data_IF_850785187535
#
_entry.id   IF_850785187535
#
_cell.length_a   1.000
_cell.length_b   1.000
_cell.length_c   1.000
_cell.angle_alpha   90.00
_cell.angle_beta   90.00
_cell.angle_gamma   90.00
#
_symmetry.space_group_name_H-M   'P 1'
#
loop_
_entity.id
_entity.type
_entity.pdbx_description
1 polymer ?
#
# COMPACT_ATOMS: atom_id res chain seq x y z
N UNK A 1 25.53 52.76 -62.60
CA UNK A 1 25.58 52.73 -61.59
C UNK A 1 24.46 52.75 -60.86
N UNK A 2 23.80 52.07 -60.28
CA UNK A 2 23.35 51.44 -58.75
C UNK A 2 22.51 52.54 -58.21
N UNK A 3 21.35 52.26 -57.57
CA UNK A 3 20.59 50.81 -57.53
C UNK A 3 19.05 51.77 -56.92
N UNK A 4 18.40 50.21 -57.19
CA UNK A 4 16.85 50.53 -56.64
C UNK A 4 16.18 50.52 -54.82
N UNK A 5 15.38 50.72 -54.46
CA UNK A 5 14.61 50.37 -53.38
C UNK A 5 13.30 51.21 -53.36
N UNK A 6 12.61 49.77 -53.80
CA UNK A 6 11.66 49.48 -53.27
C UNK A 6 11.52 49.01 -51.69
N UNK A 7 10.82 49.21 -50.85
CA UNK A 7 8.93 48.63 -50.43
C UNK A 7 8.45 49.40 -49.50
N UNK A 8 7.57 49.21 -48.40
CA UNK A 8 6.52 47.65 -48.08
C UNK A 8 5.14 48.41 -47.11
N UNK A 9 4.58 47.73 -48.26
CA UNK A 9 2.98 48.20 -47.21
C UNK A 9 2.79 46.82 -46.26
N UNK A 10 2.86 47.31 -45.24
CA UNK A 10 2.71 46.06 -44.09
C UNK A 10 1.40 45.15 -44.54
N UNK A 11 1.15 43.60 -44.24
CA UNK A 11 0.50 42.79 -44.41
C UNK A 11 0.28 42.48 -42.73
N UNK A 12 -1.26 42.01 -42.67
CA UNK A 12 -1.90 41.86 -40.91
C UNK A 12 -1.49 40.17 -41.39
N UNK A 13 -1.17 39.29 -40.87
CA UNK A 13 -1.48 37.49 -41.19
C UNK A 13 -2.62 37.21 -39.65
N UNK A 14 -4.01 36.92 -40.22
CA UNK A 14 -4.93 36.17 -39.63
C UNK A 14 -3.91 34.39 -39.05
N UNK A 15 -3.85 34.65 -38.01
CA UNK A 15 -3.76 33.09 -37.25
C UNK A 15 -5.01 32.42 -36.86
N UNK A 16 -5.33 31.67 -37.62
CA UNK A 16 -6.28 30.33 -37.43
C UNK A 16 -5.93 29.75 -36.33
N UNK A 17 -6.85 29.79 -34.89
CA UNK A 17 -7.34 28.98 -34.05
C UNK A 17 -8.11 27.73 -34.24
N UNK A 18 -7.29 26.52 -34.63
CA UNK A 18 -8.00 25.29 -34.80
C UNK A 18 -7.36 23.90 -33.90
N UNK A 19 -8.21 24.43 -32.56
CA UNK A 19 -8.16 23.60 -31.40
C UNK A 19 -7.43 22.09 -31.33
N UNK A 20 -6.71 21.13 -30.55
CA UNK A 20 -6.18 20.28 -30.90
C UNK A 20 -7.10 18.97 -29.89
N UNK A 21 -7.82 18.03 -30.94
CA UNK A 21 -8.99 17.35 -30.61
C UNK A 21 -7.86 15.86 -30.31
N UNK A 22 -8.22 15.73 -28.88
CA UNK A 22 -8.39 14.25 -28.79
C UNK A 22 -7.25 13.22 -28.68
N UNK A 23 -6.23 13.46 -27.93
CA UNK A 23 -5.02 12.25 -27.76
C UNK A 23 -6.22 11.33 -26.78
N UNK A 24 -7.03 10.15 -27.90
CA UNK A 24 -6.99 8.76 -27.29
C UNK A 24 -5.63 7.68 -27.38
N UNK A 25 -5.17 8.50 -26.47
CA UNK A 25 -3.94 7.13 -25.75
C UNK A 25 -4.73 5.92 -25.84
N UNK A 26 -4.72 5.04 -26.58
CA UNK A 26 -4.82 3.66 -26.14
C UNK A 26 -3.48 3.17 -25.59
N UNK A 27 -3.83 3.11 -23.96
CA UNK A 27 -3.13 2.64 -23.33
C UNK A 27 -3.38 1.32 -23.31
N UNK A 28 -3.11 0.28 -24.30
CA UNK A 28 -2.69 -0.77 -24.36
C UNK A 28 -1.89 -1.57 -23.36
N UNK A 29 -2.08 -1.42 -22.11
CA UNK A 29 -1.66 -1.95 -21.08
C UNK A 29 -1.49 -3.21 -20.78
N UNK A 30 -1.51 -4.27 -21.94
CA UNK A 30 -1.75 -5.76 -21.62
C UNK A 30 -0.23 -5.92 -21.66
N UNK A 31 -0.07 -5.82 -20.30
CA UNK A 31 1.00 -6.63 -19.67
C UNK A 31 0.25 -7.11 -18.89
N UNK A 32 -0.32 -8.76 -19.22
CA UNK A 32 -0.50 -10.16 -18.78
C UNK A 32 0.77 -10.67 -19.07
N UNK A 33 1.20 -10.71 -17.67
CA UNK A 33 2.13 -12.22 -17.76
C UNK A 33 3.62 -11.75 -18.16
N UNK A 34 4.05 -11.15 -18.39
CA UNK A 34 5.83 -10.88 -19.01
C UNK A 34 6.81 -11.72 -18.15
N UNK A 35 5.96 -11.71 -16.78
CA UNK A 35 6.80 -12.97 -16.12
C UNK A 35 5.44 -14.08 -15.63
N UNK A 36 5.84 -15.11 -16.21
CA UNK A 36 4.84 -15.90 -15.43
C UNK A 36 4.81 -16.18 -13.59
N UNK A 37 4.82 -15.46 -13.09
CA UNK A 37 4.88 -15.43 -11.21
C UNK A 37 3.72 -15.13 -10.68
N UNK A 38 2.49 -16.07 -10.18
CA UNK A 38 1.46 -16.28 -10.08
C UNK A 38 0.79 -15.07 -9.06
N UNK A 39 -0.73 -14.41 -9.01
CA UNK A 39 -0.97 -13.26 -8.11
C UNK A 39 -2.33 -12.76 -9.34
N UNK A 40 -3.16 -12.18 -8.84
CA UNK A 40 -4.53 -11.44 -9.12
C UNK A 40 -4.13 -10.03 -9.22
N UNK A 41 -4.39 -9.29 -10.19
CA UNK A 41 -4.38 -7.27 -10.59
C UNK A 41 -5.70 -7.53 -11.01
N UNK A 42 -5.80 -6.23 -10.41
CA UNK A 42 -7.12 -4.99 -10.65
C UNK A 42 -6.77 -3.24 -10.36
N UNK A 43 -7.70 -2.79 -10.71
CA UNK A 43 -7.60 -1.48 -10.86
C UNK A 43 -8.83 -0.94 -9.98
N UNK A 44 -8.54 0.20 -9.27
CA UNK A 44 -9.50 0.96 -8.03
C UNK A 44 -9.38 2.51 -9.06
N UNK A 45 -10.53 2.99 -8.66
CA UNK A 45 -10.88 4.19 -8.80
C UNK A 45 -10.72 4.77 -7.66
N UNK A 46 -9.57 5.33 -7.15
CA UNK A 46 -9.33 6.36 -6.14
C UNK A 46 -9.58 7.88 -6.08
N UNK A 47 -10.63 7.94 -5.36
CA UNK A 47 -11.15 9.76 -4.74
C UNK A 47 -10.34 9.85 -3.86
N UNK A 48 -9.81 10.80 -4.26
CA UNK A 48 -8.32 11.99 -3.81
C UNK A 48 -9.45 13.32 -2.87
N UNK A 49 -8.72 13.62 -1.70
CA UNK A 49 -8.99 14.59 -1.08
C UNK A 49 -9.89 15.72 -1.89
N UNK A 50 -9.01 16.12 -2.90
CA UNK A 50 -9.86 17.62 -3.84
C UNK A 50 -10.78 17.00 -4.35
N UNK A 51 -11.66 15.88 -4.92
CA UNK A 51 -12.70 15.60 -5.25
C UNK A 51 -12.02 14.95 -6.92
N UNK A 52 -10.91 15.10 -7.60
CA UNK A 52 -9.96 14.40 -8.57
C UNK A 52 -10.02 12.59 -8.18
N UNK A 53 -9.99 11.86 -9.13
CA UNK A 53 -9.73 10.25 -9.18
C UNK A 53 -8.80 10.23 -10.05
N UNK A 54 -7.77 9.42 -9.93
CA UNK A 54 -6.73 8.66 -9.97
C UNK A 54 -7.30 7.11 -10.17
N UNK A 55 -6.58 6.20 -11.31
CA UNK A 55 -6.85 4.42 -11.34
C UNK A 55 -5.61 4.25 -10.67
N UNK A 56 -5.59 3.25 -9.23
CA UNK A 56 -4.46 2.65 -9.09
C UNK A 56 -4.54 1.08 -9.56
N UNK A 57 -3.55 0.69 -10.23
CA UNK A 57 -3.31 -1.41 -10.10
C UNK A 57 -3.38 -1.40 -9.04
N UNK A 58 -3.63 -2.18 -8.50
CA UNK A 58 -2.79 -3.30 -7.30
C UNK A 58 -3.16 -4.52 -7.69
N UNK A 59 -2.05 -5.39 -6.81
CA UNK A 59 -1.63 -6.38 -7.14
C UNK A 59 -1.37 -7.17 -6.15
N UNK A 60 -1.93 -8.77 -5.88
CA UNK A 60 -1.88 -9.50 -4.57
C UNK A 60 -0.75 -10.89 -5.14
N UNK A 61 0.17 -11.44 -4.89
CA UNK A 61 0.43 -12.83 -4.81
C UNK A 61 0.38 -13.30 -3.61
N UNK A 62 -0.37 -14.59 -3.28
CA UNK A 62 -0.54 -15.42 -2.18
C UNK A 62 0.50 -16.82 -2.11
N UNK A 63 1.08 -17.18 -1.48
CA UNK A 63 1.98 -18.15 -0.96
C UNK A 63 2.75 -18.07 0.58
N UNK A 64 3.25 -18.74 0.16
CA UNK A 64 3.52 -19.51 2.32
C UNK A 64 2.79 -20.89 2.89
N UNK A 65 3.58 -21.48 3.72
CA UNK A 65 2.62 -22.31 4.87
C UNK A 65 1.52 -22.04 5.10
N UNK A 66 0.25 -22.39 5.11
CA UNK A 66 -1.17 -22.05 5.56
C UNK A 66 -1.80 -23.51 6.06
N UNK A 67 -2.64 -23.59 6.75
CA UNK A 67 -3.31 -24.62 7.32
C UNK A 67 -4.33 -24.89 6.05
N UNK A 68 -4.59 -26.29 5.36
CA UNK A 68 -5.57 -27.05 5.07
C UNK A 68 -7.44 -26.10 5.48
N UNK A 69 -7.19 -25.59 4.18
CA UNK A 69 -8.80 -24.96 3.89
C UNK A 69 -8.68 -23.30 4.69
N UNK A 70 -7.82 -23.32 4.67
CA UNK A 70 -7.24 -21.48 4.57
C UNK A 70 -6.40 -21.36 3.32
N UNK A 71 -6.76 -20.05 3.10
CA UNK A 71 -6.10 -19.10 2.15
C UNK A 71 -4.66 -18.77 2.83
N UNK A 72 -3.47 -19.39 1.25
CA UNK A 72 -2.21 -18.67 1.52
C UNK A 72 -2.02 -17.25 1.67
N UNK A 73 -1.23 -17.01 2.74
CA UNK A 73 -0.81 -15.60 3.41
C UNK A 73 -0.68 -14.68 2.20
N UNK A 74 -1.01 -13.38 2.03
CA UNK A 74 0.16 -12.87 1.08
C UNK A 74 1.67 -12.45 1.05
N UNK A 75 2.46 -13.00 -0.23
CA UNK A 75 3.50 -13.14 0.04
C UNK A 75 3.85 -11.64 -0.90
N UNK A 76 3.26 -11.30 -1.69
CA UNK A 76 3.70 -9.52 -2.05
C UNK A 76 2.43 -9.26 -2.95
N UNK A 77 2.54 -7.79 -1.97
CA UNK A 77 1.30 -6.66 -2.74
C UNK A 77 2.25 -5.39 -3.31
N UNK A 78 1.37 -4.98 -4.54
CA UNK A 78 1.99 -3.51 -4.41
C UNK A 78 0.58 -2.86 -5.26
N UNK A 79 0.81 -1.22 -5.06
CA UNK A 79 0.13 -0.41 -5.71
C UNK A 79 0.81 0.18 -6.61
N UNK A 80 0.57 0.50 -7.90
CA UNK A 80 1.29 1.62 -9.33
C UNK A 80 0.42 2.25 -9.22
N UNK A 81 0.62 3.64 -9.40
CA UNK A 81 -0.46 4.64 -10.66
C UNK A 81 0.66 5.75 -10.84
N UNK A 82 0.25 6.84 -11.83
CA UNK A 82 0.60 7.58 -12.39
C UNK A 82 0.66 9.00 -11.52
N UNK A 83 1.54 9.41 -11.75
CA UNK A 83 1.23 11.18 -10.79
C UNK A 83 0.32 11.78 -11.75
N UNK A 84 -0.49 12.57 -11.36
CA UNK A 84 -1.18 13.59 -12.07
C UNK A 84 -0.51 14.37 -12.71
N UNK A 85 -0.65 14.23 -13.85
CA UNK A 85 -0.27 15.62 -14.81
C UNK A 85 1.00 14.82 -15.29
N UNK A 86 1.87 14.05 -14.84
CA UNK A 86 3.02 13.50 -15.40
C UNK A 86 2.84 12.29 -15.82
N UNK A 87 3.81 11.56 -16.34
CA UNK A 87 3.97 10.10 -17.00
C UNK A 87 4.76 9.71 -15.99
N UNK A 88 4.99 9.68 -14.95
CA UNK A 88 5.92 9.78 -13.52
C UNK A 88 5.12 8.12 -13.47
N UNK A 89 5.01 7.17 -13.39
CA UNK A 89 4.63 5.93 -12.11
C UNK A 89 5.17 5.36 -10.78
N UNK A 90 4.56 6.02 -9.90
CA UNK A 90 4.96 5.45 -8.68
C UNK A 90 4.46 4.30 -8.37
N UNK A 91 5.23 3.56 -7.78
CA UNK A 91 5.33 2.13 -7.03
C UNK A 91 5.10 2.08 -5.43
N UNK A 92 4.30 1.53 -4.95
CA UNK A 92 4.90 0.93 -3.70
C UNK A 92 4.56 -0.57 -3.10
N UNK A 93 5.41 -1.09 -3.02
CA UNK A 93 5.57 -2.89 -2.35
C UNK A 93 5.52 -2.88 -1.18
N UNK A 94 5.24 -3.71 -0.38
CA UNK A 94 5.27 -5.03 0.29
C UNK A 94 5.02 -6.34 0.48
N UNK A 95 6.67 -7.11 0.75
CA UNK A 95 7.24 -8.03 0.42
C UNK A 95 7.10 -9.27 1.84
N UNK A 96 7.22 -10.19 1.12
CA UNK A 96 7.04 -11.23 2.63
C UNK A 96 7.97 -10.88 3.81
N UNK A 97 7.33 -11.44 4.56
CA UNK A 97 8.45 -11.22 6.32
C UNK A 97 8.43 -12.47 6.99
N UNK A 98 10.06 -12.89 6.90
CA UNK A 98 9.92 -14.27 7.41
C UNK A 98 9.52 -14.12 9.18
N UNK A 99 9.71 -13.10 9.65
CA UNK A 99 9.39 -13.12 11.06
C UNK A 99 7.86 -12.72 11.03
N UNK A 100 6.77 -12.64 10.13
CA UNK A 100 5.50 -12.30 10.47
C UNK A 100 5.18 -13.41 9.40
N UNK A 101 5.83 -13.85 8.40
CA UNK A 101 5.16 -14.98 8.29
C UNK A 101 4.10 -14.98 6.36
N UNK A 102 3.61 -13.16 6.63
CA UNK A 102 3.50 -12.62 5.18
C UNK A 102 3.69 -11.38 4.69
N UNK A 103 3.17 -10.92 3.90
CA UNK A 103 3.19 -9.36 3.60
C UNK A 103 2.90 -8.44 5.05
N UNK A 104 3.10 -7.19 5.70
CA UNK A 104 2.96 -6.68 7.20
C UNK A 104 1.75 -5.94 6.71
N UNK A 105 1.23 -5.67 5.58
CA UNK A 105 -0.09 -4.47 5.23
C UNK A 105 -1.06 -4.40 4.81
N UNK A 106 -1.89 -3.73 4.81
CA UNK A 106 -3.32 -4.00 3.95
C UNK A 106 -3.54 -2.32 3.59
N UNK A 107 -3.41 -2.01 2.24
CA UNK A 107 -3.38 -0.47 2.09
C UNK A 107 -4.98 0.05 2.00
N UNK A 108 -5.18 0.77 2.60
CA UNK A 108 -6.88 1.63 2.47
C UNK A 108 -6.89 2.88 2.51
N UNK A 109 -5.81 3.73 2.12
CA UNK A 109 -5.91 5.39 1.40
C UNK A 109 -4.67 5.63 1.00
N UNK A 110 -4.92 5.73 -0.21
CA UNK A 110 -4.02 6.87 -0.93
C UNK A 110 -4.20 8.15 -1.38
N UNK A 111 -3.56 9.27 -1.15
CA UNK A 111 -4.08 10.67 -1.43
C UNK A 111 -2.82 11.18 -2.22
N UNK A 112 -2.81 12.26 -2.79
CA UNK A 112 -1.77 13.17 -3.23
C UNK A 112 -2.28 14.63 -3.01
N UNK A 113 -1.29 15.20 -2.85
CA UNK A 113 -1.37 16.28 -2.12
C UNK A 113 -0.04 17.14 -2.51
N UNK A 114 -0.26 18.15 -3.13
CA UNK A 114 0.76 19.16 -4.30
C UNK A 114 1.48 18.03 -5.08
N UNK A 115 2.69 17.92 -4.40
CA UNK A 115 3.84 16.77 -5.05
C UNK A 115 4.52 15.77 -4.63
N UNK A 116 3.05 15.53 -3.64
CA UNK A 116 3.75 14.22 -2.02
C UNK A 116 2.49 13.62 -2.50
N UNK A 117 3.13 11.69 -2.50
CA UNK A 117 2.00 11.19 -2.01
C UNK A 117 1.69 10.71 -0.65
N UNK A 118 0.57 10.46 -0.45
CA UNK A 118 0.73 9.90 1.21
C UNK A 118 0.19 8.20 0.79
N UNK A 119 0.55 7.52 1.83
CA UNK A 119 -0.21 6.05 2.05
C UNK A 119 -0.57 6.13 3.21
N UNK A 120 -1.71 5.58 3.49
CA UNK A 120 -2.04 4.97 4.60
C UNK A 120 -2.36 3.42 4.42
N UNK A 121 -1.77 2.21 5.46
CA UNK A 121 -1.93 1.27 5.61
C UNK A 121 -2.22 0.71 7.23
N UNK A 122 -3.24 -0.11 6.98
CA UNK A 122 -3.10 -0.52 8.47
C UNK A 122 -2.13 -2.15 8.45
N UNK A 123 -1.51 -2.74 9.14
CA UNK A 123 -0.17 -3.71 9.58
C UNK A 123 -1.75 -4.79 9.19
N UNK A 124 -0.99 -5.93 8.92
CA UNK A 124 -1.94 -7.07 8.80
C UNK A 124 -1.64 -8.12 10.20
N UNK A 125 -2.97 -7.86 10.70
CA UNK A 125 -2.83 -8.93 12.45
C UNK A 125 -1.64 -8.08 13.14
N UNK A 126 -1.70 -9.25 14.32
CA UNK A 126 -1.13 -9.24 15.66
C UNK A 126 0.25 -9.34 15.19
N UNK A 127 0.84 -9.44 14.70
CA UNK A 127 2.52 -10.00 14.50
C UNK A 127 3.28 -8.57 13.84
N UNK A 128 2.20 -8.30 12.41
CA UNK A 128 2.77 -7.01 11.63
C UNK A 128 2.74 -5.87 12.71
N UNK A 129 1.50 -5.82 13.38
CA UNK A 129 1.10 -4.80 14.20
C UNK A 129 2.58 -4.59 15.40
N UNK A 130 2.43 -5.83 16.41
CA UNK A 130 3.66 -5.78 16.77
C UNK A 130 4.89 -5.23 16.27
N UNK A 131 5.44 -6.21 15.27
CA UNK A 131 6.70 -5.46 14.49
C UNK A 131 6.77 -3.94 14.26
N UNK A 132 5.51 -3.75 13.68
CA UNK A 132 5.58 -2.02 13.13
C UNK A 132 5.56 -1.23 14.67
N UNK A 133 5.41 -1.06 15.73
CA UNK A 133 5.56 -0.43 16.77
C UNK A 133 4.17 0.18 17.41
N UNK A 134 3.31 -1.09 17.20
CA UNK A 134 1.96 -1.01 17.77
C UNK A 134 1.18 0.55 17.46
N UNK A 135 1.33 1.22 16.49
CA UNK A 135 0.56 2.44 16.69
C UNK A 135 -0.40 2.38 17.22
N UNK A 136 -0.93 3.51 17.60
CA UNK A 136 -2.51 3.87 17.81
C UNK A 136 -2.97 5.19 17.42
N UNK A 137 -3.78 5.40 16.47
CA UNK A 137 -4.66 4.46 15.67
C UNK A 137 -3.95 3.48 15.00
N UNK A 138 -4.15 2.36 14.88
CA UNK A 138 -3.52 1.32 14.17
C UNK A 138 -3.10 1.38 12.51
N UNK A 139 -2.75 2.27 12.52
CA UNK A 139 -2.12 2.81 10.91
C UNK A 139 -0.26 3.07 10.96
N UNK A 140 0.04 2.74 9.84
CA UNK A 140 1.54 2.87 9.29
C UNK A 140 1.41 3.55 8.12
N UNK A 141 1.96 5.26 8.23
CA UNK A 141 2.07 5.93 7.03
C UNK A 141 3.14 6.23 6.58
N UNK A 142 3.17 6.46 5.08
CA UNK A 142 3.87 6.65 4.24
C UNK A 142 3.84 8.10 3.26
N UNK A 143 4.89 8.48 3.32
CA UNK A 143 5.24 9.52 2.29
C UNK A 143 5.95 9.09 1.13
N UNK A 144 5.58 9.67 -0.08
CA UNK A 144 6.47 9.55 -1.59
C UNK A 144 6.93 11.11 -1.58
N UNK A 145 7.79 11.29 -1.71
CA UNK A 145 8.88 12.28 -1.90
C UNK A 145 9.94 12.28 -2.65
N UNK A 146 10.52 12.74 -4.02
CA UNK A 146 11.90 12.45 -4.37
C UNK A 146 12.55 11.60 -4.87
N UNK A 147 11.72 9.96 -5.09
CA UNK A 147 11.70 8.93 -5.77
C UNK A 147 11.49 7.42 -4.73
N UNK A 148 11.43 7.90 -2.96
CA UNK A 148 11.59 7.03 -2.22
C UNK A 148 10.35 6.89 -1.40
N UNK A 149 9.34 5.85 -0.89
CA UNK A 149 8.47 5.90 0.53
C UNK A 149 9.30 6.32 1.73
N UNK A 150 8.82 6.65 2.09
CA UNK A 150 9.41 7.16 3.73
C UNK A 150 8.30 7.22 4.55
N UNK A 151 8.45 5.79 5.72
CA UNK A 151 7.54 6.22 7.03
C UNK A 151 7.39 7.33 7.72
N UNK A 152 6.27 8.25 8.09
CA UNK A 152 6.10 9.38 8.74
C UNK A 152 5.12 9.07 9.44
N UNK A 153 5.29 9.64 10.80
CA UNK A 153 4.34 10.10 11.96
C UNK A 153 2.83 10.40 11.15
N UNK A 154 1.79 9.46 12.05
CA UNK A 154 0.38 10.30 11.56
C UNK A 154 0.04 11.58 11.94
N UNK A 155 0.90 12.43 12.55
CA UNK A 155 0.43 13.91 13.05
C UNK A 155 0.93 14.86 11.29
N UNK A 156 1.98 14.47 10.44
CA UNK A 156 2.34 14.41 9.30
C UNK A 156 1.11 14.33 8.48
N UNK A 157 0.99 13.52 8.44
CA UNK A 157 -0.62 13.68 7.71
C UNK A 157 -1.67 14.37 7.50
N UNK A 158 -1.62 15.37 6.18
CA UNK A 158 -2.31 16.52 6.06
C UNK A 158 -3.81 16.17 6.40
N UNK A 159 -4.77 16.99 7.19
CA UNK A 159 -5.50 16.75 7.96
C UNK A 159 -6.93 16.93 7.56
N UNK A 160 -6.86 17.32 6.17
CA UNK A 160 -8.13 16.74 5.43
C UNK A 160 -7.97 15.83 4.76
N UNK A 161 -7.03 15.08 4.54
CA UNK A 161 -6.76 13.40 4.25
C UNK A 161 -7.21 12.89 5.31
N UNK A 162 -8.87 12.35 5.33
CA UNK A 162 -9.55 11.73 5.98
C UNK A 162 -10.26 10.32 5.80
N UNK A 163 -10.37 10.07 4.01
CA UNK A 163 -11.52 9.31 4.41
C UNK A 163 -10.79 7.91 3.20
N UNK A 164 -10.71 6.65 4.09
CA UNK A 164 -10.34 5.61 2.78
C UNK A 164 -10.88 4.99 1.63
N UNK A 165 -10.03 5.16 0.63
CA UNK A 165 -10.36 5.14 -0.82
C UNK A 165 -9.75 4.11 -1.35
N UNK A 166 -9.35 2.95 -0.87
CA UNK A 166 -8.59 1.49 -1.41
C UNK A 166 -9.29 0.66 -0.73
N UNK A 167 -9.92 -0.50 -0.72
CA UNK A 167 -10.67 -1.95 -0.45
C UNK A 167 -9.56 -2.34 0.52
N UNK A 168 -9.87 -2.58 1.97
CA UNK A 168 -8.68 -2.94 2.61
C UNK A 168 -9.06 -4.19 3.26
N UNK A 169 -10.38 -4.88 3.23
CA UNK A 169 -10.11 -5.74 3.69
C UNK A 169 -10.38 -7.09 2.79
N UNK A 170 -9.17 -7.88 2.64
CA UNK A 170 -9.45 -9.14 1.85
C UNK A 170 -9.92 -8.55 0.30
N UNK A 171 -8.69 -7.83 0.05
CA UNK A 171 -9.11 -7.45 -1.67
C UNK A 171 -10.07 -8.03 -2.86
N UNK A 172 -8.43 -9.17 -2.43
CA UNK A 172 -8.73 -9.58 -3.60
C UNK A 172 -9.82 -10.41 -4.25
N UNK A 173 -9.94 -11.28 -2.63
CA UNK A 173 -11.83 -12.15 -2.80
C UNK A 173 -12.44 -11.21 -2.90
N UNK A 174 -12.95 -9.87 -2.72
CA UNK A 174 -13.34 -9.08 -2.35
C UNK A 174 -14.19 -8.63 -4.22
N UNK A 175 -13.33 -8.01 -5.03
CA UNK A 175 -12.65 -7.68 -6.22
C UNK A 175 -13.32 -9.43 -6.81
N UNK A 176 -12.84 -10.60 -7.08
CA UNK A 176 -12.90 -11.93 -7.41
C UNK A 176 -14.51 -12.01 -7.33
N UNK A 177 -14.95 -11.45 -5.97
CA UNK A 177 -16.60 -12.03 -6.10
C UNK A 177 -17.35 -10.55 -6.81
N UNK A 178 -17.08 -9.31 -7.07
CA UNK A 178 -16.96 -8.28 -7.93
C UNK A 178 -17.23 -8.75 -9.49
N UNK A 179 -16.21 -9.17 -9.83
CA UNK A 179 -16.33 -9.93 -10.91
C UNK A 179 -15.49 -8.49 -12.43
N UNK A 180 -14.95 -7.40 -11.96
CA UNK A 180 -14.68 -6.17 -12.53
C UNK A 180 -12.87 -6.37 -11.98
N UNK A 181 -12.84 -5.69 -13.73
CA UNK A 181 -11.05 -5.41 -13.94
C UNK A 181 -10.87 -4.09 -12.95
N UNK A 182 -11.88 -2.92 -13.22
CA UNK A 182 -11.74 -1.65 -12.76
C UNK A 182 -12.80 -1.66 -11.66
N UNK A 183 -13.00 -1.30 -10.35
CA UNK A 183 -13.31 -1.10 -9.01
C UNK A 183 -13.81 0.62 -8.77
N UNK A 184 -15.30 1.26 -8.97
CA UNK A 184 -15.30 2.28 -9.48
C UNK A 184 -15.38 2.97 -7.99
N UNK A 185 -15.08 4.62 -7.68
CA UNK A 185 -14.45 4.83 -6.24
C UNK A 185 -15.70 4.98 -5.31
N UNK A 186 -16.76 5.12 -6.01
CA UNK A 186 -18.34 4.68 -5.71
C UNK A 186 -18.69 3.55 -4.92
N UNK A 187 -18.41 2.49 -5.53
CA UNK A 187 -18.80 1.04 -5.16
C UNK A 187 -17.63 0.80 -4.20
N UNK A 188 -16.02 1.56 -4.25
CA UNK A 188 -14.96 1.13 -3.30
C UNK A 188 -15.47 1.93 -1.72
N UNK A 189 -16.17 3.09 -2.16
CA UNK A 189 -16.73 3.58 -0.91
C UNK A 189 -18.13 3.01 0.10
N UNK A 190 -18.93 2.65 -1.07
CA UNK A 190 -20.17 1.45 -0.71
C UNK A 190 -19.32 0.33 0.21
N UNK A 191 -18.41 0.28 0.01
CA UNK A 191 -17.71 -1.18 0.77
C UNK A 191 -16.98 -0.78 2.01
N UNK A 192 -16.22 0.37 1.78
CA UNK A 192 -15.95 1.08 2.77
C UNK A 192 -17.05 1.05 4.40
N UNK A 193 -17.88 1.94 3.55
CA UNK A 193 -19.32 2.27 4.87
C UNK A 193 -19.53 0.85 5.63
N UNK A 194 -19.58 -0.27 4.93
CA UNK A 194 -19.95 -1.41 5.98
C UNK A 194 -18.98 -2.25 6.56
N UNK A 195 -17.27 -1.63 7.13
CA UNK A 195 -17.00 -1.60 8.17
C UNK A 195 -17.34 -1.42 9.57
N UNK A 196 -17.01 -1.93 10.09
CA UNK A 196 -17.56 -2.21 11.38
C UNK A 196 -16.83 -1.05 12.15
N UNK A 197 -15.20 -1.14 12.45
CA UNK A 197 -14.68 -0.73 13.24
C UNK A 197 -14.24 0.56 12.33
N UNK A 198 -14.70 1.89 13.52
CA UNK A 198 -14.55 3.47 12.91
C UNK A 198 -13.19 3.84 12.35
N UNK A 199 -12.04 3.37 12.57
CA UNK A 199 -10.62 3.17 11.79
C UNK A 199 -10.66 2.39 10.68
N UNK A 200 -11.71 2.04 10.37
CA UNK A 200 -11.67 1.20 8.94
C UNK A 200 -12.11 2.28 7.98
N UNK A 201 -12.82 2.82 8.51
CA UNK A 201 -14.57 4.16 7.44
C UNK A 201 -13.60 5.47 7.65
N UNK A 202 -13.25 5.92 8.60
CA UNK A 202 -12.14 7.12 8.88
C UNK A 202 -11.14 7.43 9.04
N UNK A 203 -10.40 8.09 8.79
CA UNK A 203 -8.60 8.30 9.61
C UNK A 203 -8.97 9.12 11.16
N UNK A 204 -8.50 8.37 11.60
CA UNK A 204 -8.68 8.65 13.04
C UNK A 204 -7.39 9.40 13.51
N UNK A 205 -7.42 10.57 14.06
CA UNK A 205 -6.57 10.95 14.67
C UNK A 205 -6.33 10.84 16.24
N UNK A 206 -7.22 10.36 17.08
CA UNK A 206 -7.25 10.29 18.29
C UNK A 206 -6.96 8.59 18.49
N UNK A 207 -6.57 8.42 19.83
CA UNK A 207 -6.30 6.73 19.79
C UNK A 207 -7.33 6.22 20.02
N UNK A 208 -7.30 4.97 19.36
CA UNK A 208 -8.51 3.49 19.32
C UNK A 208 -8.51 3.45 20.85
N UNK A 209 -9.56 2.72 21.86
CA UNK A 209 -9.70 2.48 22.94
C UNK A 209 -9.10 0.83 23.03
N UNK A 210 -8.41 0.68 24.09
CA UNK A 210 -8.57 -0.94 24.21
C UNK A 210 -9.90 -1.77 24.44
N UNK A 211 -9.97 -2.81 23.62
CA UNK A 211 -10.84 -3.53 23.87
C UNK A 211 -11.76 -3.16 22.94
N UNK A 212 -11.64 -2.26 21.80
CA UNK A 212 -12.34 -2.03 20.49
C UNK A 212 -13.06 -3.51 19.94
N UNK A 213 -13.64 -3.79 19.27
CA UNK A 213 -14.12 -4.94 18.70
C UNK A 213 -13.36 -5.00 16.98
N UNK A 214 -12.19 -6.20 17.00
CA UNK A 214 -11.94 -5.96 15.59
C UNK A 214 -10.90 -5.41 15.16
N UNK A 215 -10.63 -4.09 16.41
CA UNK A 215 -9.47 -4.04 16.13
C UNK A 215 -7.83 -4.06 16.57
N UNK A 216 -6.77 -3.89 16.03
CA UNK A 216 -5.13 -4.13 16.49
C UNK A 216 -4.90 -3.98 17.89
N UNK A 217 -5.25 -2.36 18.09
CA UNK A 217 -4.92 -2.52 19.78
C UNK A 217 -5.11 -3.63 20.31
N UNK A 218 -5.75 -4.68 20.16
CA UNK A 218 -6.00 -5.66 21.20
C UNK A 218 -5.72 -6.65 21.23
N UNK A 219 -4.64 -6.85 20.54
CA UNK A 219 -2.90 -7.88 20.11
C UNK A 219 -2.56 -7.77 21.34
N UNK A 220 -2.09 -8.77 21.37
CA UNK A 220 -1.42 -9.21 22.40
C UNK A 220 -0.06 -8.48 22.00
N UNK A 221 0.61 -8.07 23.76
CA UNK A 221 2.05 -7.57 22.84
C UNK A 221 3.17 -8.74 23.13
N UNK A 222 4.08 -8.66 22.13
CA UNK A 222 4.80 -10.02 21.45
C UNK A 222 6.15 -8.94 21.00
N UNK A 223 7.48 -9.64 21.00
CA UNK A 223 8.29 -9.51 21.14
C UNK A 223 9.29 -9.99 20.24
N UNK A 224 9.93 -9.89 19.25
CA UNK A 224 10.52 -10.82 18.17
C UNK A 224 11.92 -10.92 18.98
N UNK A 225 12.18 -12.39 19.34
CA UNK A 225 13.14 -12.82 19.93
C UNK A 225 13.65 -14.33 19.77
N UNK A 226 14.62 -14.28 18.93
CA UNK A 226 15.69 -15.65 18.71
C UNK A 226 15.21 -15.88 17.72
N UNK A 227 14.39 -15.71 16.60
CA UNK A 227 13.67 -16.26 15.33
C UNK A 227 12.02 -16.50 15.68
N UNK A 228 11.85 -16.04 16.71
CA UNK A 228 9.81 -16.23 17.56
C UNK A 228 9.65 -15.09 17.97
N UNK A 229 8.03 -14.51 17.44
CA UNK A 229 7.36 -13.74 18.77
C UNK A 229 7.07 -14.64 20.02
N UNK A 230 7.48 -13.68 21.13
CA UNK A 230 7.17 -14.20 22.44
C UNK A 230 6.55 -12.80 23.28
N UNK A 231 5.63 -13.67 24.61
CA UNK A 231 5.44 -12.36 25.23
C UNK A 231 6.70 -11.54 25.95
N UNK A 232 6.86 -10.32 25.99
CA UNK A 232 7.50 -9.42 27.00
C UNK A 232 7.94 -9.73 28.24
N UNK A 233 9.52 -9.21 28.75
CA UNK A 233 9.61 -9.99 29.74
C UNK A 233 10.45 -11.20 29.99
N UNK A 234 10.38 -11.77 31.45
CA UNK A 234 10.57 -13.21 31.51
C UNK A 234 9.17 -14.31 31.36
N UNK A 235 8.91 -14.08 29.94
CA UNK A 235 7.66 -15.00 29.64
C UNK A 235 8.39 -16.45 29.17
N UNK A 236 7.89 -17.17 29.25
CA UNK A 236 7.39 -18.94 28.84
C UNK A 236 8.40 -19.06 27.88
N UNK A 237 7.98 -18.44 26.91
CA UNK A 237 8.13 -18.44 25.63
C UNK A 237 10.10 -17.83 25.60
N UNK A 238 10.44 -16.77 25.91
CA UNK A 238 11.54 -16.56 25.95
C UNK A 238 12.78 -17.70 26.64
N UNK A 239 11.99 -18.06 28.05
CA UNK A 239 12.98 -19.01 28.33
C UNK A 239 13.25 -20.23 27.68
N UNK A 240 12.38 -20.82 26.31
CA UNK A 240 11.88 -21.64 25.70
C UNK A 240 13.09 -21.77 24.49
N UNK A 241 13.05 -20.48 24.05
CA UNK A 241 14.04 -20.12 22.87
C UNK A 241 15.65 -19.96 23.54
N UNK A 242 15.82 -19.54 24.39
CA UNK A 242 16.89 -19.47 25.01
C UNK A 242 17.55 -20.87 25.50
N UNK A 243 16.69 -21.98 25.86
CA UNK A 243 17.14 -23.29 25.76
C UNK A 243 17.26 -23.78 24.25
N UNK A 244 16.57 -23.35 23.22
CA UNK A 244 16.99 -24.05 22.09
C UNK A 244 18.08 -23.45 21.75
N UNK A 245 18.54 -22.15 22.23
CA UNK A 245 19.99 -21.61 21.67
C UNK A 245 21.12 -22.68 22.41
N UNK A 246 21.19 -22.67 23.51
CA UNK A 246 21.76 -23.26 24.53
C UNK A 246 22.11 -24.87 23.80
N UNK A 247 20.96 -25.49 23.17
CA UNK A 247 20.99 -26.85 23.07
C UNK A 247 21.99 -26.47 21.04
N UNK A 248 21.62 -25.54 20.59
CA UNK A 248 22.28 -25.80 19.18
C UNK A 248 23.89 -25.30 19.19
N UNK A 249 24.12 -24.66 20.20
CA UNK A 249 25.58 -24.35 20.43
C UNK A 249 26.07 -25.08 20.99
N UNK A 250 25.73 -25.90 21.82
CA UNK A 250 26.15 -27.70 22.68
C UNK A 250 26.61 -28.43 21.69
N UNK A 251 25.79 -28.36 20.52
CA UNK A 251 25.73 -29.43 19.22
C UNK A 251 26.60 -29.11 18.23
N UNK A 252 26.66 -27.83 18.06
CA UNK A 252 27.80 -27.47 17.43
C UNK A 252 29.28 -27.88 17.36
N UNK A 253 29.33 -27.63 18.69
CA UNK A 253 30.81 -27.63 19.45
C UNK A 253 31.45 -29.44 19.64
N UNK A 254 30.53 -30.34 19.14
CA UNK A 254 30.45 -31.76 19.55
C UNK A 254 30.95 -31.97 18.23
N UNK A 255 30.86 -31.36 17.08
CA UNK A 255 30.64 -31.61 15.80
C UNK A 255 31.89 -30.83 14.67
N UNK A 256 32.93 -30.02 15.55
CA UNK A 256 34.48 -29.11 15.05
C UNK A 256 34.92 -29.97 15.39
N UNK A 257 35.10 -30.97 16.39
CA UNK A 257 36.17 -31.41 17.27
C UNK A 257 36.55 -33.05 16.45
N UNK A 258 35.54 -32.85 15.07
CA UNK A 258 36.18 -34.59 14.20
C UNK A 258 36.68 -34.36 13.11
#
# INVERSE_FOLDING_TARGET
MRLEAMTTKKRVSLINIFGVFLMMGASVGAQAGLFGIGGVSWKEEVLLHDGSKIVVERKVERGGRHEIGQQPPYKVQSLSFTFPGTTQEIVWEDNFSEDVGSANFLPMLLDIRNTTSYLVVSPMGCLSYNKWGRPNPPYVVFRYQGKEWQRIPLQELPADIRSPNLIFSDPDNVVKKIGKGLIPADTIQQIISRYRQPEYRSILREPVKIGSEGSAVNCEELVYYHGAWVGPGDSVGKRMMDRKLKVRNSGDKTNSDK
#
